data_IF_687208054648
#
_entry.id   IF_687208054648
#
_cell.length_a   1.000
_cell.length_b   1.000
_cell.length_c   1.000
_cell.angle_alpha   90.00
_cell.angle_beta   90.00
_cell.angle_gamma   90.00
#
_symmetry.space_group_name_H-M   'P 1'
#
loop_
_entity.id
_entity.type
_entity.pdbx_description
1 polymer ?
#
# COMPACT_ATOMS: atom_id res chain seq x y z
N UNK A 1 -15.21 23.94 -31.38
CA UNK A 1 -14.29 23.22 -31.88
C UNK A 1 -13.79 22.29 -30.91
N UNK A 2 -13.72 20.92 -30.74
CA UNK A 2 -13.36 20.09 -29.79
C UNK A 2 -12.87 20.17 -28.34
N UNK A 3 -13.51 19.53 -28.05
CA UNK A 3 -13.64 18.03 -27.01
C UNK A 3 -12.98 18.06 -25.61
N UNK A 4 -12.97 17.66 -24.60
CA UNK A 4 -12.30 17.22 -23.27
C UNK A 4 -11.14 16.58 -23.42
N UNK A 5 -10.26 17.69 -22.98
CA UNK A 5 -9.11 16.99 -22.24
C UNK A 5 -9.36 16.39 -20.85
N UNK A 6 -9.42 15.68 -19.91
CA UNK A 6 -9.55 15.18 -18.91
C UNK A 6 -8.50 15.16 -17.97
N UNK A 7 -8.22 16.72 -17.35
CA UNK A 7 -6.90 16.92 -16.96
C UNK A 7 -7.46 17.00 -15.37
N UNK A 8 -8.55 17.19 -15.12
CA UNK A 8 -8.86 16.99 -14.12
C UNK A 8 -8.82 15.24 -13.37
N UNK A 9 -7.94 15.03 -14.23
CA UNK A 9 -7.68 13.46 -13.77
C UNK A 9 -6.63 13.30 -13.38
N UNK A 10 -5.92 14.17 -12.03
CA UNK A 10 -5.33 13.90 -10.83
C UNK A 10 -5.93 13.04 -9.86
N UNK A 11 -6.85 12.07 -9.88
CA UNK A 11 -7.53 11.54 -9.26
C UNK A 11 -6.70 10.48 -9.14
N UNK A 12 -5.35 10.88 -8.93
CA UNK A 12 -3.85 9.66 -8.99
C UNK A 12 -2.90 10.18 -7.38
N UNK A 13 -4.26 10.94 -6.12
CA UNK A 13 -4.00 10.43 -5.09
C UNK A 13 -4.60 9.07 -3.99
N UNK A 14 -4.44 8.67 -4.62
CA UNK A 14 -5.63 6.95 -3.90
C UNK A 14 -4.35 5.99 -4.09
N UNK A 15 -3.42 6.54 -3.81
CA UNK A 15 -2.02 5.50 -3.54
C UNK A 15 -2.19 4.59 -2.43
N UNK A 16 -3.23 3.94 -2.05
CA UNK A 16 -3.52 3.27 -0.69
C UNK A 16 -2.02 3.04 -0.35
N UNK A 17 -1.32 3.30 0.91
CA UNK A 17 -0.43 3.17 1.09
C UNK A 17 0.41 1.56 1.10
N UNK A 18 1.69 1.58 0.49
CA UNK A 18 1.60 0.45 0.10
C UNK A 18 3.34 0.22 1.12
N UNK A 19 3.52 -0.76 1.82
CA UNK A 19 4.81 -1.17 2.48
C UNK A 19 5.68 -2.35 1.51
N UNK A 20 6.78 -2.47 0.65
CA UNK A 20 7.37 -3.50 0.16
C UNK A 20 8.53 -3.50 1.16
N UNK A 21 9.27 -4.82 1.34
CA UNK A 21 9.80 -5.09 2.12
C UNK A 21 10.00 -6.70 2.14
N UNK A 22 11.27 -6.95 2.43
CA UNK A 22 11.69 -8.89 2.60
C UNK A 22 10.48 -9.32 3.26
N UNK A 23 9.97 -10.77 2.80
CA UNK A 23 9.15 -11.64 3.52
C UNK A 23 9.91 -12.04 4.54
N UNK A 24 11.06 -11.82 4.40
CA UNK A 24 12.01 -12.68 6.22
C UNK A 24 11.18 -11.18 7.33
N UNK A 25 11.55 -9.95 6.63
CA UNK A 25 11.26 -9.02 8.12
C UNK A 25 9.57 -8.43 8.28
N UNK A 26 8.39 -9.19 7.30
CA UNK A 26 7.22 -8.94 7.49
C UNK A 26 6.85 -10.40 7.41
N UNK A 27 7.85 -11.60 7.98
CA UNK A 27 7.35 -13.03 8.05
C UNK A 27 6.27 -13.23 9.47
N UNK A 28 6.55 -12.10 10.50
CA UNK A 28 5.23 -11.98 11.47
C UNK A 28 3.98 -10.99 10.53
N UNK A 29 4.51 -10.25 10.01
CA UNK A 29 2.96 -9.35 9.53
C UNK A 29 1.91 -9.79 8.98
N UNK A 30 0.75 -9.94 9.81
CA UNK A 30 -0.31 -10.87 9.10
C UNK A 30 -1.25 -9.86 8.45
N UNK A 31 -2.29 -10.33 7.52
CA UNK A 31 -3.35 -9.06 7.95
C UNK A 31 -4.19 -8.57 9.25
N UNK A 32 -4.12 -7.40 9.15
CA UNK A 32 -5.31 -6.92 10.20
C UNK A 32 -4.12 -6.22 11.46
N UNK A 33 -2.78 -6.61 10.91
CA UNK A 33 -1.72 -5.65 12.01
C UNK A 33 -1.52 -4.18 11.93
N UNK A 34 -1.25 -4.02 13.13
CA UNK A 34 -1.08 -2.41 13.09
C UNK A 34 0.34 -2.00 12.50
N UNK A 35 0.52 -1.40 12.06
CA UNK A 35 1.75 -1.10 11.24
C UNK A 35 1.87 0.58 11.18
N UNK A 36 3.31 1.17 12.10
CA UNK A 36 3.51 2.10 13.10
C UNK A 36 4.64 2.88 11.24
N UNK A 37 3.95 3.32 10.72
CA UNK A 37 5.58 3.83 10.45
C UNK A 37 5.72 5.63 10.18
N UNK A 38 6.52 6.34 10.80
CA UNK A 38 6.71 7.33 11.42
C UNK A 38 5.99 7.88 12.99
N UNK A 39 4.82 8.42 12.65
CA UNK A 39 3.52 8.60 13.80
C UNK A 39 2.63 8.36 13.13
N UNK A 40 2.59 8.16 11.99
CA UNK A 40 1.20 7.09 11.16
C UNK A 40 0.70 5.95 11.68
N UNK A 41 0.00 5.75 11.96
CA UNK A 41 -0.75 4.03 12.11
C UNK A 41 -1.64 3.77 10.64
N UNK A 42 -1.05 2.45 10.48
CA UNK A 42 -1.67 2.15 9.25
C UNK A 42 -1.71 0.55 9.55
N UNK A 43 -3.38 0.11 9.07
CA UNK A 43 -3.55 -1.26 9.11
C UNK A 43 -3.14 -1.93 8.21
N UNK A 44 -2.76 -3.64 7.52
CA UNK A 44 -2.20 -4.19 7.04
C UNK A 44 -3.63 -4.83 6.51
N UNK A 45 -3.94 -4.24 5.30
CA UNK A 45 -5.06 -4.87 4.49
C UNK A 45 -4.91 -6.16 3.80
N UNK A 46 -3.88 -6.33 3.29
CA UNK A 46 -3.67 -7.63 2.25
C UNK A 46 -2.20 -7.61 2.25
N UNK A 47 -1.70 -8.60 2.08
CA UNK A 47 0.00 -8.81 2.35
C UNK A 47 0.09 -10.33 0.86
N UNK A 48 0.45 -9.12 -0.23
CA UNK A 48 1.24 -10.11 -1.61
C UNK A 48 2.10 -10.42 -1.28
N UNK A 49 2.89 -11.96 -1.48
CA UNK A 49 4.08 -12.59 -1.33
C UNK A 49 4.49 -12.77 -3.13
N UNK A 50 5.66 -12.14 -3.46
CA UNK A 50 5.82 -12.41 -4.89
C UNK A 50 6.72 -13.20 -5.40
N UNK A 51 6.96 -14.19 -4.38
CA UNK A 51 7.35 -15.38 -4.22
C UNK A 51 9.19 -15.50 -4.63
N UNK A 52 9.61 -13.99 -4.60
CA UNK A 52 11.02 -13.85 -4.68
C UNK A 52 11.33 -13.34 -3.74
N UNK A 53 11.28 -13.51 -2.42
CA UNK A 53 11.33 -13.26 -1.11
C UNK A 53 10.98 -11.16 -0.90
N UNK A 54 10.50 -10.87 -1.48
CA UNK A 54 9.77 -10.06 -1.23
C UNK A 54 8.28 -9.79 -1.52
N UNK A 55 7.86 -9.29 -0.41
CA UNK A 55 6.11 -8.91 0.01
C UNK A 55 6.02 -7.58 0.12
N UNK A 56 4.71 -7.16 -0.74
CA UNK A 56 3.90 -6.26 -0.58
C UNK A 56 2.95 -6.02 0.01
N UNK A 57 3.18 -5.35 1.27
CA UNK A 57 1.62 -5.37 2.45
C UNK A 57 1.04 -4.00 1.54
N UNK A 58 -0.02 -3.95 1.49
CA UNK A 58 -0.98 -3.38 1.33
C UNK A 58 -2.03 -2.41 2.44
N UNK A 59 -1.48 -1.41 2.80
CA UNK A 59 -2.14 -0.23 4.26
C UNK A 59 -3.32 0.61 3.60
N UNK A 60 -3.46 0.51 4.91
CA UNK A 60 -4.77 1.79 5.08
C UNK A 60 -4.98 2.61 5.98
N UNK A 61 -4.82 3.80 5.71
CA UNK A 61 -4.68 4.84 7.01
C UNK A 61 -5.89 4.57 7.93
N UNK A 62 -6.10 4.61 9.18
CA UNK A 62 -6.97 4.72 10.17
C UNK A 62 -7.96 6.54 10.50
#
# INVERSE_FOLDING_TARGET
>A
MALNTPDDALGGYGADPQFVCRTSDVSSATEGNALVTGSVNYTVRDVIDDGTGMTRLMLEVD
#
